data_IF_778908052294
#
_entry.id   IF_778908052294
#
_cell.length_a   1.000
_cell.length_b   1.000
_cell.length_c   1.000
_cell.angle_alpha   90.00
_cell.angle_beta   90.00
_cell.angle_gamma   90.00
#
_symmetry.space_group_name_H-M   'P 1'
#
loop_
_entity.id
_entity.type
_entity.pdbx_description
1 polymer ?
#
# COMPACT_ATOMS: atom_id res chain seq x y z
N UNK A 1 -36.19 -75.48 -47.03
CA UNK A 1 -34.86 -75.69 -45.78
C UNK A 1 -34.13 -74.20 -46.18
N UNK A 2 -34.07 -73.37 -45.63
CA UNK A 2 -33.95 -72.00 -45.98
C UNK A 2 -32.83 -71.69 -44.15
N UNK A 3 -31.37 -71.92 -44.50
CA UNK A 3 -30.82 -71.19 -43.48
C UNK A 3 -30.33 -69.73 -43.15
N UNK A 4 -30.78 -69.52 -42.46
CA UNK A 4 -30.90 -67.46 -42.30
C UNK A 4 -29.76 -67.98 -41.24
N UNK A 5 -28.30 -67.22 -41.67
CA UNK A 5 -27.35 -66.40 -40.60
C UNK A 5 -27.51 -65.63 -40.38
N UNK A 6 -26.98 -65.46 -39.03
CA UNK A 6 -27.51 -64.52 -38.40
C UNK A 6 -25.60 -63.94 -38.17
N UNK A 7 -25.56 -62.19 -38.80
CA UNK A 7 -24.04 -61.58 -38.29
C UNK A 7 -24.26 -60.94 -37.22
N UNK A 8 -23.26 -61.26 -36.34
CA UNK A 8 -22.85 -60.34 -35.20
C UNK A 8 -22.14 -59.12 -35.55
N UNK A 9 -22.45 -58.22 -35.17
CA UNK A 9 -22.17 -56.43 -34.92
C UNK A 9 -21.41 -56.72 -33.71
N UNK A 10 -20.03 -57.09 -33.15
CA UNK A 10 -19.01 -56.40 -31.92
C UNK A 10 -19.16 -54.47 -32.71
N UNK A 11 -19.45 -54.76 -30.82
CA UNK A 11 -19.07 -52.76 -30.87
C UNK A 11 -18.00 -52.78 -29.87
N UNK A 12 -17.04 -52.00 -30.59
CA UNK A 12 -16.02 -51.70 -29.40
C UNK A 12 -16.06 -50.30 -29.51
N UNK A 13 -16.54 -49.95 -28.01
CA UNK A 13 -16.33 -48.98 -27.48
C UNK A 13 -14.85 -48.36 -27.19
N UNK A 14 -14.57 -47.14 -27.83
CA UNK A 14 -13.42 -46.84 -27.47
C UNK A 14 -13.07 -45.79 -26.30
N UNK A 15 -12.62 -45.91 -25.07
CA UNK A 15 -12.61 -44.64 -23.85
C UNK A 15 -11.92 -44.10 -24.29
N UNK A 16 -12.54 -43.17 -24.72
CA UNK A 16 -11.13 -41.25 -24.52
C UNK A 16 -11.08 -41.21 -23.59
N UNK A 17 -9.89 -41.36 -22.98
CA UNK A 17 -9.33 -40.89 -21.49
C UNK A 17 -8.72 -39.37 -22.03
N UNK A 18 -9.68 -38.63 -21.23
CA UNK A 18 -9.53 -37.40 -21.62
C UNK A 18 -8.64 -37.03 -19.98
N UNK A 19 -6.70 -36.71 -20.56
CA UNK A 19 -6.00 -36.08 -19.91
C UNK A 19 -6.15 -34.51 -19.25
N UNK A 20 -6.71 -34.39 -18.11
CA UNK A 20 -7.20 -32.93 -17.95
C UNK A 20 -5.37 -32.59 -17.51
N UNK A 21 -4.85 -31.77 -18.25
CA UNK A 21 -3.66 -31.17 -18.21
C UNK A 21 -3.97 -30.37 -16.78
N UNK A 22 -3.97 -30.56 -15.23
CA UNK A 22 -3.92 -29.39 -14.13
C UNK A 22 -2.68 -28.68 -14.60
N UNK A 23 -3.36 -27.89 -15.18
CA UNK A 23 -2.24 -26.48 -15.59
C UNK A 23 -1.84 -25.69 -13.87
N UNK A 24 -0.27 -26.05 -13.30
CA UNK A 24 -0.22 -25.46 -12.39
C UNK A 24 -0.03 -24.02 -12.12
N UNK A 25 -0.87 -23.41 -11.51
CA UNK A 25 -0.90 -22.50 -11.22
C UNK A 25 0.82 -21.48 -11.35
N UNK A 26 0.87 -20.64 -12.38
CA UNK A 26 2.01 -20.46 -12.05
C UNK A 26 2.19 -19.47 -10.55
N UNK A 27 2.92 -19.23 -9.89
CA UNK A 27 3.80 -18.33 -9.27
C UNK A 27 3.98 -16.97 -9.22
N UNK A 28 2.93 -16.12 -8.97
CA UNK A 28 2.67 -14.58 -9.28
C UNK A 28 4.04 -14.29 -9.42
N UNK A 29 4.78 -13.31 -10.44
CA UNK A 29 6.23 -12.53 -11.11
C UNK A 29 6.57 -11.48 -9.76
N UNK A 30 7.50 -10.96 -9.55
CA UNK A 30 7.70 -10.70 -9.08
C UNK A 30 8.40 -9.01 -10.09
N UNK A 31 8.36 -7.76 -9.69
CA UNK A 31 8.47 -6.76 -10.41
C UNK A 31 9.69 -5.78 -9.96
N UNK A 32 10.66 -5.76 -10.74
CA UNK A 32 11.72 -5.25 -10.42
C UNK A 32 11.65 -3.56 -10.71
N UNK A 33 12.05 -3.30 -9.42
CA UNK A 33 11.78 -1.56 -9.87
C UNK A 33 13.49 -0.80 -10.57
N UNK A 34 13.37 -0.04 -11.43
CA UNK A 34 14.72 0.09 -12.17
C UNK A 34 15.36 2.13 -11.54
N UNK A 35 16.83 1.34 -11.05
CA UNK A 35 17.83 2.34 -10.25
C UNK A 35 17.96 1.55 -9.21
N UNK A 36 19.09 2.32 -8.47
CA UNK A 36 20.14 2.24 -7.24
C UNK A 36 19.00 3.21 -6.66
N UNK A 37 19.59 2.66 -5.26
CA UNK A 37 19.37 3.78 -3.61
C UNK A 37 17.40 4.31 -4.09
N UNK A 38 17.11 3.23 -4.67
CA UNK A 38 15.25 3.19 -4.83
C UNK A 38 14.83 3.66 -3.33
N UNK A 39 15.40 2.66 -2.57
CA UNK A 39 14.10 2.58 -1.03
C UNK A 39 12.52 2.98 -1.01
N UNK A 40 11.84 1.99 -2.03
CA UNK A 40 10.83 1.95 -2.10
C UNK A 40 9.95 1.95 -0.71
N UNK A 41 8.77 2.92 -0.46
CA UNK A 41 8.48 3.15 0.88
C UNK A 41 7.00 2.96 0.55
N UNK A 42 6.14 3.34 -0.08
CA UNK A 42 4.69 2.45 -0.11
C UNK A 42 3.86 2.51 -1.65
N UNK A 43 3.07 1.28 -1.72
CA UNK A 43 2.58 0.87 -2.68
C UNK A 43 0.89 0.66 -3.29
N UNK A 44 0.79 1.42 -4.16
CA UNK A 44 -0.99 1.10 -4.69
C UNK A 44 -0.69 0.83 -5.53
N UNK A 45 -2.54 0.16 -5.62
CA UNK A 45 -2.75 -0.02 -7.24
C UNK A 45 -3.78 0.44 -8.16
N UNK A 46 -4.20 0.27 -8.97
CA UNK A 46 -5.52 1.20 -9.52
C UNK A 46 -5.94 -0.14 -10.23
N UNK A 47 -7.54 0.03 -10.60
CA UNK A 47 -8.65 -0.36 -10.86
C UNK A 47 -8.37 -1.80 -12.32
N UNK A 48 -6.79 -1.04 -13.26
CA UNK A 48 -6.25 -1.73 -13.91
C UNK A 48 -5.29 -2.60 -13.58
N UNK A 49 -5.01 -2.91 -12.65
CA UNK A 49 -4.00 -3.61 -12.23
C UNK A 49 -2.42 -2.66 -12.38
N UNK A 50 -2.33 -1.82 -12.86
CA UNK A 50 -1.25 -0.71 -12.82
C UNK A 50 -0.43 -0.60 -10.72
N UNK A 51 0.65 -1.02 -10.83
CA UNK A 51 0.98 -0.53 -9.80
C UNK A 51 2.35 0.56 -9.74
N UNK A 52 1.87 1.57 -8.83
CA UNK A 52 2.45 3.03 -8.14
C UNK A 52 3.47 2.80 -6.73
N UNK A 53 4.67 3.04 -7.11
CA UNK A 53 5.22 3.03 -6.05
C UNK A 53 6.19 3.83 -5.40
N UNK A 54 5.94 4.84 -4.78
CA UNK A 54 6.64 5.89 -4.05
C UNK A 54 8.29 5.58 -3.57
N UNK A 55 9.21 6.55 -3.42
CA UNK A 55 10.76 6.39 -3.65
C UNK A 55 10.96 7.20 -2.35
N UNK A 56 11.69 7.50 -1.66
CA UNK A 56 12.22 8.23 -0.54
C UNK A 56 12.97 9.13 -1.16
N UNK A 57 13.43 8.74 -2.48
CA UNK A 57 14.46 9.84 -3.29
C UNK A 57 13.35 10.83 -4.05
N UNK A 58 11.95 10.86 -3.78
CA UNK A 58 11.08 11.38 -4.52
C UNK A 58 10.84 11.11 -5.52
N UNK A 59 10.44 9.93 -6.21
CA UNK A 59 10.30 9.59 -7.90
C UNK A 59 9.03 8.46 -7.32
N UNK A 60 8.42 9.06 -8.02
CA UNK A 60 6.85 7.73 -8.43
C UNK A 60 7.52 6.73 -9.32
N UNK A 61 7.06 5.66 -9.25
CA UNK A 61 7.78 4.79 -10.47
C UNK A 61 6.45 3.64 -10.78
N UNK A 62 6.07 3.49 -11.95
CA UNK A 62 4.98 2.57 -12.06
C UNK A 62 5.39 1.32 -13.11
N UNK A 63 4.81 0.39 -12.78
CA UNK A 63 4.41 -1.04 -13.56
C UNK A 63 3.16 -1.20 -14.16
N UNK A 64 3.21 -1.34 -15.96
CA UNK A 64 1.92 -1.44 -16.20
C UNK A 64 1.40 -3.19 -16.20
N UNK A 65 0.31 -2.97 -15.70
CA UNK A 65 -0.47 -3.99 -15.61
C UNK A 65 0.52 -5.31 -16.69
N UNK A 66 0.49 -6.35 -15.79
CA UNK A 66 1.27 -7.82 -16.00
C UNK A 66 2.71 -7.51 -16.25
N UNK A 67 3.26 -5.75 -16.17
CA UNK A 67 4.60 -5.35 -16.18
C UNK A 67 5.51 -6.32 -15.34
N UNK A 68 6.86 -6.68 -15.09
CA UNK A 68 7.84 -7.19 -14.12
C UNK A 68 8.75 -6.37 -14.09
N UNK A 69 8.92 -5.38 -14.53
CA UNK A 69 9.56 -3.96 -14.24
C UNK A 69 8.59 -2.61 -14.06
N UNK A 70 9.21 -2.33 -13.07
CA UNK A 70 8.46 -0.75 -12.40
C UNK A 70 9.69 0.23 -12.83
N UNK A 71 8.81 1.81 -14.08
CA UNK A 71 9.70 2.34 -14.72
C UNK A 71 9.93 3.92 -13.87
N UNK A 72 10.54 4.60 -13.57
CA UNK A 72 10.72 6.34 -13.07
C UNK A 72 9.29 6.87 -14.12
N UNK A 73 8.14 7.07 -13.37
CA UNK A 73 7.13 7.67 -14.59
C UNK A 73 6.54 9.18 -14.00
N UNK A 74 7.10 9.65 -11.95
CA UNK A 74 6.93 10.99 -11.95
C UNK A 74 8.12 11.24 -11.56
N UNK A 75 9.03 12.36 -11.65
CA UNK A 75 10.49 12.46 -11.52
C UNK A 75 9.89 14.21 -10.81
N UNK A 76 10.76 14.24 -10.01
CA UNK A 76 10.94 15.75 -9.10
C UNK A 76 11.48 16.61 -10.26
N UNK A 77 10.47 17.93 -10.34
CA UNK A 77 10.64 19.15 -11.23
C UNK A 77 10.26 20.36 -9.60
N UNK A 78 10.65 21.11 -10.90
CA UNK A 78 10.46 22.41 -10.26
C UNK A 78 8.96 22.75 -10.31
N UNK A 79 8.01 22.10 -11.04
CA UNK A 79 6.60 22.02 -10.96
C UNK A 79 6.06 21.54 -9.70
N UNK A 80 6.74 20.74 -9.34
CA UNK A 80 5.57 19.53 -8.49
C UNK A 80 6.39 19.48 -6.98
N UNK A 81 7.85 19.80 -7.45
CA UNK A 81 8.57 20.13 -5.83
C UNK A 81 8.65 19.03 -5.20
N UNK A 82 8.49 17.37 -5.67
CA UNK A 82 8.78 16.12 -4.66
C UNK A 82 10.03 16.36 -4.24
N UNK A 83 10.24 15.94 -3.58
CA UNK A 83 11.49 15.43 -2.17
C UNK A 83 11.69 14.55 -1.77
N UNK A 84 11.28 14.00 -0.71
CA UNK A 84 11.27 12.85 -0.39
C UNK A 84 9.54 11.82 -0.61
N UNK A 85 9.44 10.88 -0.71
CA UNK A 85 7.68 10.05 -0.81
C UNK A 85 7.86 9.38 0.18
N UNK A 86 6.75 9.00 1.11
CA UNK A 86 6.11 8.43 1.69
C UNK A 86 5.04 7.11 1.22
N UNK A 87 3.92 7.70 2.31
CA UNK A 87 2.66 6.96 1.09
C UNK A 87 2.09 7.75 -0.43
N UNK A 88 1.31 6.48 -0.90
CA UNK A 88 1.29 6.92 -2.42
C UNK A 88 -0.17 6.00 -2.69
N UNK A 89 -1.39 7.30 -2.99
CA UNK A 89 -2.74 6.06 -2.98
C UNK A 89 -3.17 6.62 -4.88
N UNK A 90 -3.34 5.22 -5.51
CA UNK A 90 -4.33 5.52 -6.58
C UNK A 90 -5.89 5.69 -5.92
N UNK A 91 -6.42 6.50 -6.57
CA UNK A 91 -7.78 7.12 -6.02
C UNK A 91 -8.49 6.89 -7.37
N UNK A 92 -8.79 5.42 -8.12
CA UNK A 92 -9.68 5.74 -9.23
C UNK A 92 -11.01 6.39 -9.35
N UNK A 93 -11.71 6.59 -8.40
CA UNK A 93 -13.02 6.92 -8.29
C UNK A 93 -13.45 8.55 -8.54
N UNK A 94 -11.92 9.35 -8.39
CA UNK A 94 -11.57 10.49 -8.81
C UNK A 94 -10.44 10.97 -9.82
N UNK A 95 -9.72 9.59 -9.97
CA UNK A 95 -8.84 10.22 -11.09
C UNK A 95 -7.52 10.82 -10.80
N UNK A 96 -7.29 10.48 -9.40
CA UNK A 96 -6.08 11.42 -9.03
C UNK A 96 -4.97 9.92 -8.25
N UNK A 97 -3.81 10.86 -8.12
CA UNK A 97 -2.87 9.61 -7.71
C UNK A 97 -2.46 10.99 -6.69
N UNK A 98 -2.32 10.95 -5.20
CA UNK A 98 -2.06 11.40 -4.30
C UNK A 98 -1.02 10.64 -3.85
N UNK A 99 0.29 11.65 -2.87
CA UNK A 99 1.58 11.50 -2.45
C UNK A 99 1.98 11.78 -1.47
N UNK A 100 2.39 11.43 -0.11
CA UNK A 100 2.69 12.11 0.84
C UNK A 100 4.64 12.30 0.36
N UNK A 101 4.77 14.03 0.67
CA UNK A 101 5.73 14.85 0.36
C UNK A 101 6.56 15.29 1.81
N UNK A 102 7.76 14.69 1.92
CA UNK A 102 8.63 15.21 3.12
C UNK A 102 9.59 16.04 2.61
N UNK A 103 10.50 16.78 3.28
CA UNK A 103 11.62 17.24 3.79
C UNK A 103 12.69 16.43 2.84
N UNK A 104 13.70 16.64 2.31
CA UNK A 104 14.52 15.69 2.01
C UNK A 104 14.92 14.48 3.12
N UNK A 105 15.29 13.19 3.12
CA UNK A 105 15.68 12.43 4.20
C UNK A 105 16.98 12.21 4.49
N UNK A 106 17.57 12.80 3.57
CA UNK A 106 18.95 13.16 3.50
C UNK A 106 19.45 13.96 3.20
N UNK A 107 20.32 14.58 3.63
CA UNK A 107 20.30 16.18 3.11
C UNK A 107 19.81 17.15 3.76
N UNK A 108 20.50 18.56 3.30
CA UNK A 108 19.78 19.89 3.85
C UNK A 108 18.28 20.42 2.97
N UNK A 109 17.14 20.04 3.63
CA UNK A 109 15.95 20.56 3.46
C UNK A 109 16.29 22.25 2.56
N UNK A 110 15.58 21.99 1.10
CA UNK A 110 15.16 22.98 0.64
C UNK A 110 14.94 24.14 0.97
N UNK A 111 14.76 26.07 1.29
CA UNK A 111 14.29 26.83 1.85
C UNK A 111 13.22 26.29 1.51
N UNK A 112 11.89 26.71 2.87
CA UNK A 112 10.52 26.61 3.07
C UNK A 112 9.76 24.97 2.74
N UNK A 113 10.85 23.75 2.65
CA UNK A 113 10.28 22.97 2.38
C UNK A 113 9.32 22.48 3.50
N UNK A 114 8.00 21.73 2.98
CA UNK A 114 7.02 21.59 3.90
C UNK A 114 6.80 19.84 3.94
N UNK A 115 6.62 19.05 5.10
CA UNK A 115 5.65 18.08 4.35
C UNK A 115 4.17 18.76 4.75
N UNK A 116 3.59 17.18 3.12
CA UNK A 116 2.22 18.08 2.96
C UNK A 116 1.85 16.92 1.75
N UNK A 117 0.81 16.87 1.16
CA UNK A 117 0.33 16.11 0.37
C UNK A 117 0.41 16.83 -1.26
N UNK A 118 0.97 16.19 -2.02
CA UNK A 118 0.55 16.70 -3.54
C UNK A 118 0.05 15.33 -4.51
N UNK A 119 -0.87 15.92 -5.29
CA UNK A 119 -1.87 15.64 -6.38
C UNK A 119 -1.14 15.08 -7.85
N UNK A 120 -1.85 14.24 -8.22
CA UNK A 120 -1.34 13.91 -9.55
C UNK A 120 -2.35 13.42 -10.47
N UNK A 121 -2.77 14.09 -11.85
CA UNK A 121 -3.77 12.87 -12.23
C UNK A 121 -2.75 11.78 -12.71
N UNK A 122 -4.58 10.73 -12.51
CA UNK A 122 -4.01 8.99 -12.25
C UNK A 122 -3.47 8.25 -13.66
N UNK A 123 -3.90 9.42 -14.83
CA UNK A 123 -4.10 8.62 -15.89
C UNK A 123 -2.77 9.42 -16.78
N UNK A 124 -2.18 10.16 -16.78
CA UNK A 124 -1.25 11.03 -17.09
C UNK A 124 0.21 11.04 -16.52
N UNK A 125 -0.40 11.68 -14.94
CA UNK A 125 1.44 11.71 -13.82
C UNK A 125 1.17 13.27 -13.75
N UNK A 126 0.20 14.27 -14.85
CA UNK A 126 0.02 15.51 -14.46
C UNK A 126 -0.32 16.12 -13.14
N UNK A 127 1.21 16.83 -12.77
CA UNK A 127 0.57 17.54 -11.14
C UNK A 127 -0.10 18.21 -11.41
N UNK A 128 -1.05 18.64 -10.23
CA UNK A 128 -2.25 18.82 -9.79
C UNK A 128 -2.78 19.95 -9.08
N UNK A 129 -1.67 19.42 -7.68
CA UNK A 129 -2.06 20.30 -6.43
C UNK A 129 -0.89 20.02 -5.50
N UNK A 130 -0.79 20.72 -4.51
CA UNK A 130 0.03 20.54 -3.10
C UNK A 130 -0.40 21.14 -1.88
N UNK A 131 -0.45 20.25 -0.96
CA UNK A 131 -1.46 20.85 0.17
C UNK A 131 -0.40 20.52 1.32
N UNK A 132 0.35 21.73 1.99
CA UNK A 132 1.18 21.75 2.94
C UNK A 132 0.46 22.09 4.19
N UNK A 133 1.12 20.71 5.30
CA UNK A 133 0.84 20.76 6.89
C UNK A 133 1.24 22.16 7.41
N UNK A 134 0.76 22.22 8.28
CA UNK A 134 0.91 23.82 9.05
C UNK A 134 2.33 23.39 9.63
N UNK A 135 3.10 24.82 9.82
CA UNK A 135 4.34 24.55 10.38
C UNK A 135 4.80 24.11 11.33
N UNK A 136 5.46 23.18 11.83
CA UNK A 136 6.54 22.86 12.79
C UNK A 136 6.67 21.28 12.41
N UNK A 137 7.27 20.37 13.98
CA UNK A 137 7.29 19.20 13.41
C UNK A 137 6.65 18.12 12.64
N UNK A 138 6.64 17.64 11.53
CA UNK A 138 5.23 17.14 10.62
C UNK A 138 5.99 15.74 9.37
N UNK A 139 5.60 14.83 9.69
CA UNK A 139 5.83 13.91 8.37
C UNK A 139 4.67 13.06 8.38
N UNK A 140 4.34 13.79 6.46
CA UNK A 140 3.07 13.20 6.05
C UNK A 140 3.19 11.47 5.79
N UNK A 141 2.24 10.67 6.13
CA UNK A 141 3.13 9.26 5.88
C UNK A 141 1.81 8.54 5.26
N UNK A 142 0.34 8.50 5.23
CA UNK A 142 -0.48 7.67 4.36
C UNK A 142 -1.40 8.12 4.47
N UNK A 143 -2.20 7.52 3.03
CA UNK A 143 -3.61 8.44 2.79
C UNK A 143 -4.81 7.42 2.39
N UNK A 144 -5.76 7.79 2.99
CA UNK A 144 -7.19 7.16 2.98
C UNK A 144 -8.27 8.17 2.31
N UNK A 145 -8.94 7.75 1.21
CA UNK A 145 -9.75 8.53 0.84
C UNK A 145 -11.40 7.76 1.09
N UNK A 146 -12.46 8.54 1.21
CA UNK A 146 -13.62 8.24 1.98
C UNK A 146 -14.43 8.07 0.93
N UNK A 147 -15.78 7.68 0.85
CA UNK A 147 -16.63 7.28 0.12
C UNK A 147 -17.13 8.57 -0.43
N UNK A 148 -17.11 9.61 -0.14
CA UNK A 148 -17.11 10.86 -0.16
C UNK A 148 -16.39 11.93 -1.21
N UNK A 149 -15.28 11.68 -1.30
CA UNK A 149 -13.90 11.91 -1.90
C UNK A 149 -13.21 12.77 -0.47
N UNK A 150 -13.34 12.61 0.54
CA UNK A 150 -12.77 13.39 1.22
C UNK A 150 -11.80 12.38 1.63
N UNK A 151 -10.37 13.29 1.43
CA UNK A 151 -8.86 12.26 1.81
C UNK A 151 -8.62 12.62 3.24
N UNK A 152 -8.01 12.01 3.69
CA UNK A 152 -7.18 11.56 5.31
C UNK A 152 -5.82 11.64 5.56
N UNK A 153 -5.12 12.13 6.10
CA UNK A 153 -3.42 12.20 5.82
C UNK A 153 -2.92 11.90 7.33
N UNK A 154 -2.56 11.17 7.55
CA UNK A 154 -1.82 10.53 8.52
C UNK A 154 -0.47 11.82 8.79
N UNK A 155 -0.33 12.36 9.73
CA UNK A 155 1.03 12.67 10.10
C UNK A 155 1.87 11.96 11.28
N UNK A 156 2.50 11.45 10.85
CA UNK A 156 3.59 10.75 12.32
C UNK A 156 4.77 11.09 12.99
N UNK A 157 4.92 12.53 12.60
CA UNK A 157 5.57 13.41 13.79
C UNK A 157 4.83 14.10 14.64
N UNK A 158 4.07 14.76 14.46
CA UNK A 158 3.30 15.27 14.65
C UNK A 158 1.76 14.96 15.74
N UNK A 159 1.62 13.49 15.42
CA UNK A 159 0.06 12.94 15.85
C UNK A 159 -0.94 13.53 15.18
N UNK A 160 -1.12 13.56 14.42
CA UNK A 160 -2.12 14.41 13.86
C UNK A 160 -2.75 13.93 12.56
N UNK A 161 -4.30 13.72 12.46
CA UNK A 161 -4.96 13.41 10.76
C UNK A 161 -5.79 14.80 10.55
N UNK A 162 -5.30 14.96 9.08
CA UNK A 162 -5.60 16.39 8.36
C UNK A 162 -6.63 15.71 7.40
N UNK A 163 -8.01 16.59 7.25
CA UNK A 163 -8.74 16.29 6.42
C UNK A 163 -8.88 16.98 5.21
N UNK A 164 -8.98 16.67 4.12
CA UNK A 164 -9.12 17.49 2.55
C UNK A 164 -10.12 16.81 1.79
N UNK A 165 -11.23 17.88 1.69
CA UNK A 165 -12.71 17.69 1.51
C UNK A 165 -12.65 18.19 0.11
N UNK A 166 -13.68 17.35 -0.82
CA UNK A 166 -13.39 17.48 -2.22
C UNK A 166 -13.93 19.36 -2.71
N UNK A 167 -12.38 19.81 -3.44
CA UNK A 167 -12.68 21.46 -3.93
C UNK A 167 -12.26 22.33 -2.79
N UNK A 168 -11.79 21.94 -1.84
CA UNK A 168 -11.00 22.69 -0.74
C UNK A 168 -9.65 23.12 -0.82
N UNK A 169 -9.53 24.20 -0.90
CA UNK A 169 -7.38 24.73 -1.17
C UNK A 169 -6.46 24.37 0.01
N UNK A 170 -6.95 24.04 0.95
CA UNK A 170 -5.92 24.26 1.89
C UNK A 170 -6.78 22.38 3.28
N UNK A 171 -5.53 21.72 4.05
CA UNK A 171 -5.86 20.86 4.98
C UNK A 171 -6.56 21.12 5.89
N UNK A 172 -7.67 20.34 6.65
CA UNK A 172 -7.97 21.11 7.69
C UNK A 172 -7.98 19.88 8.85
N UNK A 173 -7.06 20.59 9.94
CA UNK A 173 -7.12 19.08 11.59
C UNK A 173 -8.33 18.73 11.93
N UNK A 174 -8.26 17.27 11.45
CA UNK A 174 -9.72 16.20 11.73
C UNK A 174 -9.07 16.10 13.16
N UNK A 175 -7.99 15.35 13.71
CA UNK A 175 -7.26 14.76 14.90
C UNK A 175 -6.33 15.27 15.41
N UNK A 176 -5.68 15.94 16.38
CA UNK A 176 -4.63 15.71 16.94
C UNK A 176 -4.56 14.64 18.42
N UNK A 177 -3.85 14.04 19.25
CA UNK A 177 -3.75 13.38 19.92
C UNK A 177 -2.35 12.74 20.06
N UNK A 178 -1.84 12.85 21.57
CA UNK A 178 -0.39 12.37 21.67
C UNK A 178 -0.79 10.85 21.43
N UNK A 179 -1.98 10.41 21.68
CA UNK A 179 -1.80 8.69 21.32
C UNK A 179 -1.40 8.28 19.63
N UNK A 180 -1.75 9.71 18.61
CA UNK A 180 -1.55 9.90 17.46
C UNK A 180 0.09 9.39 17.32
N UNK A 181 0.55 9.93 17.80
CA UNK A 181 2.82 10.12 17.70
C UNK A 181 3.15 8.79 17.86
N UNK A 182 3.39 8.74 16.07
CA UNK A 182 3.53 7.28 15.68
C UNK A 182 2.77 6.81 14.64
N UNK A 183 1.51 7.23 14.45
CA UNK A 183 0.28 7.39 13.15
C UNK A 183 1.05 6.71 11.73
N UNK A 184 1.07 5.65 11.04
CA UNK A 184 1.27 5.32 10.03
C UNK A 184 -0.15 4.93 9.01
N UNK A 185 0.14 3.70 8.89
CA UNK A 185 -1.01 3.18 7.47
C UNK A 185 -2.90 4.10 8.18
N UNK A 186 -3.23 4.49 7.28
CA UNK A 186 -5.01 4.38 7.28
C UNK A 186 -5.68 4.50 6.37
N UNK A 187 -6.96 3.72 6.67
CA UNK A 187 -7.36 3.13 5.43
C UNK A 187 -9.35 2.79 6.51
N UNK A 188 -10.19 2.95 5.29
CA UNK A 188 -11.35 2.33 5.80
C UNK A 188 -11.87 1.16 5.21
N UNK A 189 -12.72 0.67 6.31
CA UNK A 189 -13.54 -0.99 6.37
C UNK A 189 -14.62 -0.20 5.02
N UNK A 190 -15.42 -1.58 4.61
CA UNK A 190 -16.49 -1.63 4.12
C UNK A 190 -17.54 -1.23 4.42
N UNK A 191 -17.76 -0.80 5.53
CA UNK A 191 -18.79 0.13 6.57
C UNK A 191 -18.28 1.43 6.32
N UNK A 192 -16.94 1.86 5.84
CA UNK A 192 -16.38 3.45 6.27
C UNK A 192 -16.29 3.67 7.57
N UNK A 193 -15.82 2.66 8.31
CA UNK A 193 -14.90 3.29 9.21
C UNK A 193 -13.68 3.02 9.24
N UNK A 194 -13.07 4.15 10.03
CA UNK A 194 -11.73 4.61 9.99
C UNK A 194 -10.80 3.68 10.83
N UNK A 195 -9.60 3.23 10.16
CA UNK A 195 -8.76 2.75 11.13
C UNK A 195 -6.88 3.21 10.39
N UNK A 196 -6.42 2.64 11.84
CA UNK A 196 -5.11 3.40 11.74
C UNK A 196 -3.93 2.12 12.74
N UNK A 197 -2.98 2.30 12.05
CA UNK A 197 -1.67 1.58 12.74
C UNK A 197 -1.06 2.63 13.35
N UNK A 198 -0.20 2.11 14.04
CA UNK A 198 1.07 2.77 15.04
C UNK A 198 2.26 2.24 14.76
N UNK A 199 3.40 2.49 14.07
CA UNK A 199 4.67 2.05 14.14
C UNK A 199 5.12 1.91 15.39
N UNK A 200 4.87 2.81 16.56
CA UNK A 200 5.80 2.88 17.41
C UNK A 200 5.32 2.19 18.73
N UNK A 201 4.04 2.26 18.66
CA UNK A 201 3.15 1.43 19.79
C UNK A 201 3.09 0.34 19.46
N UNK A 202 2.70 -0.32 18.28
CA UNK A 202 2.65 -1.74 17.39
C UNK A 202 1.53 -2.15 17.88
N UNK A 203 0.15 -1.37 17.13
CA UNK A 203 -0.94 -1.36 17.72
C UNK A 203 -1.80 -1.02 16.21
N UNK A 204 -2.81 -2.15 16.37
CA UNK A 204 -4.01 -0.89 15.13
C UNK A 204 -5.27 -0.23 16.11
N UNK A 205 -5.65 0.37 15.89
CA UNK A 205 -6.50 1.65 16.13
C UNK A 205 -8.05 1.75 15.07
N UNK A 206 -9.42 1.83 16.26
CA UNK A 206 -10.45 2.36 15.37
C UNK A 206 -10.11 3.90 15.97
N UNK A 207 -10.35 4.56 14.69
CA UNK A 207 -10.95 6.01 15.27
C UNK A 207 -12.10 6.22 15.45
N UNK A 208 -12.53 6.61 16.81
CA UNK A 208 -13.73 6.62 17.22
C UNK A 208 -14.44 8.50 16.36
N UNK A 209 -15.72 8.20 15.65
CA UNK A 209 -16.37 9.47 15.17
C UNK A 209 -17.61 9.56 16.15
N UNK A 210 -17.75 10.84 16.27
CA UNK A 210 -19.04 11.60 16.66
C UNK A 210 -19.69 12.25 15.22
N UNK A 211 -20.38 11.45 14.48
CA UNK A 211 -20.75 12.47 13.50
C UNK A 211 -19.59 12.50 12.70
N UNK A 212 -19.05 13.41 11.66
CA UNK A 212 -17.89 13.71 11.20
C UNK A 212 -17.05 14.24 11.86
N UNK A 213 -16.73 14.71 13.29
CA UNK A 213 -15.92 15.19 14.37
C UNK A 213 -15.17 13.52 14.67
N UNK A 214 -13.79 13.74 14.83
CA UNK A 214 -12.98 12.78 16.05
C UNK A 214 -13.45 13.11 17.50
N UNK A 215 -13.19 11.83 17.58
CA UNK A 215 -14.40 11.52 19.37
C UNK A 215 -13.09 10.60 20.35
N UNK A 216 -12.19 9.99 19.90
CA UNK A 216 -10.94 9.62 20.09
C UNK A 216 -10.63 8.12 19.49
N UNK A 217 -10.20 7.05 20.55
CA UNK A 217 -9.12 5.72 19.23
C UNK A 217 -9.76 4.53 20.59
N UNK A 218 -9.69 4.12 19.92
CA UNK A 218 -10.29 2.68 20.62
C UNK A 218 -8.75 1.68 20.10
N UNK A 219 -8.05 1.29 21.11
CA UNK A 219 -6.48 0.28 20.32
C UNK A 219 -7.49 -1.28 20.16
N UNK A 220 -7.05 -1.68 19.25
CA UNK A 220 -7.64 -3.38 19.26
C UNK A 220 -6.91 -4.46 19.67
N UNK A 221 -7.65 -5.49 20.30
CA UNK A 221 -7.13 -6.65 21.11
C UNK A 221 -6.37 -7.25 20.25
N UNK A 222 -5.18 -7.33 19.75
CA UNK A 222 -4.47 -8.58 18.37
C UNK A 222 -4.39 -9.89 19.11
N UNK A 223 -4.63 -10.65 17.74
CA UNK A 223 -4.75 -12.48 18.45
C UNK A 223 -3.17 -12.78 18.74
N UNK A 224 -1.96 -11.85 18.01
CA UNK A 224 -0.78 -11.70 18.20
C UNK A 224 0.03 -10.47 18.27
N UNK A 225 1.02 -10.40 18.45
CA UNK A 225 2.29 -8.95 18.33
C UNK A 225 2.33 -8.96 17.03
N UNK A 226 2.47 -7.57 16.61
CA UNK A 226 2.70 -7.30 15.07
C UNK A 226 3.79 -6.36 15.71
N UNK A 227 4.75 -6.00 14.32
CA UNK A 227 6.13 -5.35 14.76
C UNK A 227 6.74 -4.36 13.64
N UNK A 228 6.18 -3.06 14.32
CA UNK A 228 6.44 -2.24 13.06
C UNK A 228 5.68 -2.07 12.04
N UNK A 229 4.16 -2.14 12.22
CA UNK A 229 3.31 -1.85 11.42
C UNK A 229 3.16 -0.72 10.79
N UNK A 230 2.93 -0.67 9.36
CA UNK A 230 3.04 0.34 8.35
C UNK A 230 1.87 0.87 7.47
N UNK A 231 2.34 0.43 6.20
CA UNK A 231 0.87 0.62 4.80
C UNK A 231 -0.14 -0.32 5.97
N UNK A 232 -1.64 0.23 5.37
CA UNK A 232 -2.55 -0.65 5.88
C UNK A 232 -3.62 -0.22 4.85
N UNK A 233 -4.30 -1.54 4.01
CA UNK A 233 -4.72 -1.44 2.78
C UNK A 233 -5.95 -2.33 2.98
N UNK A 234 -7.21 -1.86 2.42
CA UNK A 234 -8.33 -2.59 2.45
C UNK A 234 -8.42 -3.50 1.48
N UNK A 235 -8.87 -4.86 1.67
CA UNK A 235 -9.32 -5.88 1.45
C UNK A 235 -10.65 -5.97 0.55
N UNK A 236 -11.63 -6.70 1.73
CA UNK A 236 -12.87 -6.42 1.45
C UNK A 236 -13.65 -6.60 3.36
N UNK A 237 -14.45 -5.60 3.10
CA UNK A 237 -15.13 -5.90 4.36
C UNK A 237 -14.15 -5.05 5.85
N UNK A 238 -14.11 -6.00 6.54
CA UNK A 238 -13.20 -5.43 7.53
C UNK A 238 -11.78 -6.19 7.76
N UNK A 239 -11.47 -6.82 6.68
CA UNK A 239 -9.70 -7.61 6.25
C UNK A 239 -9.33 -6.64 5.70
N UNK A 240 -7.65 -6.27 6.35
CA UNK A 240 -6.72 -5.07 5.65
C UNK A 240 -6.05 -6.24 5.42
N UNK A 241 -5.38 -5.64 4.75
CA UNK A 241 -3.52 -5.92 4.19
C UNK A 241 -2.77 -4.92 5.26
N UNK A 242 -1.46 -5.80 6.02
CA UNK A 242 -0.69 -4.87 6.74
C UNK A 242 0.67 -5.21 6.49
N UNK A 243 1.63 -4.21 6.08
CA UNK A 243 2.83 -4.21 6.23
C UNK A 243 3.18 -4.32 7.47
N UNK A 244 4.46 -4.79 8.30
CA UNK A 244 4.98 -4.81 8.85
C UNK A 244 6.22 -4.94 8.79
N UNK A 245 7.31 -3.66 8.38
CA UNK A 245 8.87 -3.24 7.95
C UNK A 245 9.37 -3.70 9.00
N UNK A 246 9.88 -3.48 10.43
CA UNK A 246 11.24 -4.60 11.02
C UNK A 246 10.23 -5.78 11.47
N UNK A 247 9.09 -6.32 11.06
CA UNK A 247 8.77 -7.52 11.14
C UNK A 247 8.72 -8.55 10.01
N UNK A 248 9.31 -7.86 8.90
CA UNK A 248 9.64 -8.51 7.75
C UNK A 248 8.76 -9.81 6.95
N UNK A 249 7.31 -8.92 7.18
CA UNK A 249 6.37 -9.70 6.70
C UNK A 249 4.67 -8.81 6.49
N UNK A 250 4.19 -9.71 5.69
CA UNK A 250 2.89 -8.75 5.52
C UNK A 250 1.51 -9.63 6.39
N UNK A 251 0.59 -9.28 6.67
CA UNK A 251 0.00 -9.24 7.20
C UNK A 251 -1.52 -9.43 6.72
N UNK A 252 -2.37 -10.45 7.08
CA UNK A 252 -3.89 -10.48 7.15
C UNK A 252 -4.63 -9.58 8.76
N UNK A 253 -5.05 -8.49 8.61
CA UNK A 253 -5.85 -7.75 9.85
C UNK A 253 -7.39 -8.07 9.67
N UNK A 254 -8.25 -9.12 10.33
CA UNK A 254 -9.37 -9.54 10.26
C UNK A 254 -9.78 -8.96 11.59
N UNK A 255 -10.87 -7.39 11.50
CA UNK A 255 -11.63 -6.81 12.16
C UNK A 255 -12.87 -7.15 13.21
N UNK A 256 -12.78 -7.75 14.01
CA UNK A 256 -14.13 -7.90 14.65
C UNK A 256 -14.65 -7.40 16.20
N UNK A 257 -15.46 -6.15 16.06
CA UNK A 257 -15.55 -5.50 17.32
C UNK A 257 -14.47 -4.86 17.37
N UNK A 258 -13.67 -4.86 18.50
CA UNK A 258 -12.39 -4.32 19.00
C UNK A 258 -11.51 -5.60 19.39
N UNK A 259 -11.42 -6.25 18.41
CA UNK A 259 -10.68 -7.41 18.34
C UNK A 259 -10.50 -7.64 16.67
N UNK A 260 -8.71 -8.00 16.21
CA UNK A 260 -8.05 -8.14 15.20
C UNK A 260 -7.41 -9.48 15.03
N UNK A 261 -7.73 -10.18 14.81
CA UNK A 261 -7.30 -11.66 14.11
C UNK A 261 -6.03 -11.50 13.40
N UNK A 262 -4.93 -11.77 13.54
CA UNK A 262 -3.39 -11.34 12.76
C UNK A 262 -3.15 -12.53 11.73
N UNK A 263 -3.14 -12.66 11.11
CA UNK A 263 -2.29 -13.89 10.10
C UNK A 263 -1.59 -13.63 8.74
N UNK A 264 -0.14 -14.07 8.96
CA UNK A 264 0.63 -14.05 8.32
C UNK A 264 0.56 -14.26 7.04
N UNK A 265 0.72 -13.54 5.97
CA UNK A 265 0.70 -13.96 4.37
C UNK A 265 1.95 -14.18 3.45
N UNK A 266 2.60 -13.31 4.15
CA UNK A 266 3.86 -13.31 3.49
C UNK A 266 5.45 -13.17 4.72
N UNK A 267 6.18 -13.62 4.15
CA UNK A 267 6.99 -13.70 5.71
C UNK A 267 8.53 -13.32 4.63
N UNK A 268 9.74 -12.96 5.41
CA UNK A 268 10.89 -13.65 4.77
C UNK A 268 10.75 -12.06 3.94
N UNK A 269 10.39 -10.92 3.90
CA UNK A 269 10.47 -9.39 3.19
C UNK A 269 12.13 -8.90 3.92
N UNK A 270 12.57 -8.09 3.42
CA UNK A 270 13.86 -7.03 3.68
C UNK A 270 12.85 -5.86 3.51
N UNK A 271 12.65 -5.40 4.98
CA UNK A 271 12.18 -4.53 5.54
C UNK A 271 10.73 -4.00 4.77
N UNK A 272 9.78 -4.53 4.69
CA UNK A 272 8.81 -4.41 4.01
C UNK A 272 7.59 -3.09 4.53
N UNK A 273 7.90 -1.65 4.17
CA UNK A 273 6.95 -0.92 4.32
C UNK A 273 5.46 -0.30 3.75
N UNK A 274 5.87 -1.31 2.62
CA UNK A 274 4.47 -0.99 1.62
C UNK A 274 3.51 -2.60 0.91
N UNK A 275 2.42 -2.59 1.15
CA UNK A 275 1.57 -3.53 0.44
C UNK A 275 0.31 -3.35 -0.34
N UNK A 276 0.05 -3.44 -1.27
CA UNK A 276 -1.41 -3.53 -1.77
C UNK A 276 -1.53 -5.19 -2.27
N UNK A 277 -2.46 -5.01 -3.36
CA UNK A 277 -3.37 -6.25 -3.83
C UNK A 277 -3.78 -6.00 -5.56
N UNK A 278 -3.90 -6.60 -6.33
CA UNK A 278 -4.71 -6.81 -7.72
C UNK A 278 -5.67 -8.27 -7.41
N UNK A 279 -6.93 -8.18 -7.33
CA UNK A 279 -7.54 -9.32 -7.18
C UNK A 279 -6.53 -9.91 -6.38
N UNK A 280 -5.91 -11.27 -6.32
CA UNK A 280 -5.39 -12.18 -5.82
C UNK A 280 -4.48 -12.38 -5.67
N UNK A 281 -3.56 -11.30 -5.95
CA UNK A 281 -1.99 -11.41 -5.86
C UNK A 281 -1.63 -10.07 -4.80
N UNK A 282 -0.93 -10.30 -3.60
CA UNK A 282 -0.59 -9.66 -3.55
C UNK A 282 1.06 -8.43 -3.71
N UNK A 283 1.51 -7.72 -3.38
CA UNK A 283 2.19 -6.93 -4.02
C UNK A 283 3.06 -6.18 -2.64
N UNK A 284 4.16 -6.56 -2.22
CA UNK A 284 4.72 -6.07 -0.73
C UNK A 284 6.31 -5.26 -1.83
N UNK A 285 6.30 -3.88 -1.04
CA UNK A 285 7.82 -3.34 -1.45
C UNK A 285 9.00 -4.26 -0.30
N UNK A 286 10.02 -4.20 -1.11
CA UNK A 286 11.15 -4.66 0.06
C UNK A 286 12.65 -2.76 0.12
N UNK A 287 12.24 -2.22 1.29
CA UNK A 287 12.53 -0.94 1.29
C UNK A 287 13.82 -0.86 1.53
N UNK A 288 14.22 -1.68 2.04
CA UNK A 288 16.18 -2.13 2.98
C UNK A 288 16.15 -0.60 3.70
N UNK A 289 15.12 -0.20 4.42
CA UNK A 289 15.34 1.07 4.90
C UNK A 289 16.49 0.86 6.25
N UNK A 290 16.79 0.15 6.36
CA UNK A 290 18.67 -0.13 7.67
C UNK A 290 19.75 0.47 6.63
N UNK A 291 19.48 0.55 4.72
CA UNK A 291 20.51 1.26 4.45
C UNK A 291 20.52 2.53 4.80
N UNK A 292 19.56 3.24 4.85
CA UNK A 292 19.08 4.91 4.92
C UNK A 292 19.72 5.30 6.52
N UNK A 293 19.55 4.43 7.33
CA UNK A 293 19.64 4.84 8.88
C UNK A 293 21.31 3.92 9.91
N UNK A 294 21.14 3.05 8.96
CA UNK A 294 22.56 2.04 9.81
C UNK A 294 23.36 2.65 9.08
N UNK A 295 24.86 3.56 10.02
CA UNK A 295 25.90 4.52 9.49
C UNK A 295 26.69 3.14 8.71
N UNK A 296 26.82 1.81 9.08
CA UNK A 296 27.74 1.31 8.76
C UNK A 296 27.14 0.73 7.27
N UNK A 297 25.78 0.76 6.97
CA UNK A 297 25.54 0.48 5.21
C UNK A 297 25.04 1.35 4.48
N UNK A 298 25.21 2.76 5.31
CA UNK A 298 24.98 3.91 4.42
C UNK A 298 25.64 4.14 2.94
N UNK A 299 26.61 3.53 3.25
CA UNK A 299 27.41 3.80 2.11
C UNK A 299 27.59 2.67 1.11
N UNK A 300 26.81 1.34 1.28
CA UNK A 300 27.00 0.14 0.68
C UNK A 300 26.15 0.23 0.04
N UNK A 301 25.90 -0.39 -1.49
CA UNK A 301 25.18 -0.78 -2.33
C UNK A 301 23.98 -1.79 -1.79
N UNK A 302 22.46 -1.11 -1.35
CA UNK A 302 21.64 -2.34 -0.78
C UNK A 302 21.42 -2.94 -2.10
N UNK A 303 22.10 -3.86 -3.85
CA UNK A 303 21.37 -4.21 -4.57
C UNK A 303 19.76 -3.84 -4.97
N UNK A 304 19.44 -4.68 -6.24
CA UNK A 304 18.67 -4.16 -6.70
C UNK A 304 17.24 -4.27 -6.05
N UNK A 305 16.04 -3.42 -6.00
CA UNK A 305 14.37 -3.18 -5.69
C UNK A 305 13.69 -3.62 -6.32
N UNK A 306 13.44 -4.53 -5.80
CA UNK A 306 11.58 -5.96 -5.72
C UNK A 306 10.95 -5.27 -5.27
N UNK A 307 9.42 -5.27 -5.88
CA UNK A 307 8.17 -5.80 -5.81
C UNK A 307 7.98 -7.17 -5.24
N UNK A 308 7.83 -7.61 -4.31
CA UNK A 308 7.81 -9.48 -3.83
C UNK A 308 6.08 -9.30 -4.42
N UNK A 309 5.95 -10.07 -5.28
CA UNK A 309 4.18 -10.71 -5.69
C UNK A 309 4.34 -12.10 -4.99
N UNK A 310 3.12 -12.49 -4.16
CA UNK A 310 2.52 -13.36 -3.67
C UNK A 310 1.41 -13.79 -3.46
N UNK A 311 0.53 -14.53 -3.71
CA UNK A 311 -1.06 -15.31 -3.28
C UNK A 311 -1.34 -14.88 -2.14
N UNK A 312 -2.48 -14.24 -2.21
CA UNK A 312 -3.20 -14.15 -1.32
C UNK A 312 -4.01 -15.83 -0.84
N UNK A 313 -4.41 -16.10 0.48
CA UNK A 313 -5.08 -17.20 0.58
C UNK A 313 -6.61 -17.27 0.96
#
# INVERSE_FOLDING_TARGET
MFVTRLAGATLVLATLGGCTTVTSAQAPADIAIEGSRVHPESITSDGAGNIYVSSVGGTIYRALAGSRKAEPWIRPDAANGLTSLFGVLADDAHGVLWACNNPPFDGPAPAGATSGVKTFDLATGAFKASFDFPAGPAACNDIAVAADGTAFVTDTAGGRIFSLTPGASELALFAADPALVGIDGIAFSGDGTMYINNVRQHTVQRVDRNGAAYAGLTTLALSEPINGPDALRPVSGNRFLQAEGPGNRVTYVDIKGDNAVITAVKTGLDSSPGVTHVGRIGYATEGKINYLFDPALRDKDPGPFIIRAFLLP
#
